data_IF_305487346537
#
_entry.id   IF_305487346537
#
_cell.length_a   1.000
_cell.length_b   1.000
_cell.length_c   1.000
_cell.angle_alpha   90.00
_cell.angle_beta   90.00
_cell.angle_gamma   90.00
#
_symmetry.space_group_name_H-M   'P 1'
#
loop_
_entity.id
_entity.type
_entity.pdbx_description
1 polymer ?
#
# COMPACT_ATOMS: atom_id res chain seq x y z
N UNK A 1 4.63 -2.05 20.04
CA UNK A 1 4.51 -1.33 18.83
C UNK A 1 5.48 -0.44 18.51
N UNK A 2 6.60 -0.46 17.55
CA UNK A 2 7.41 0.89 17.14
C UNK A 2 6.67 1.64 16.19
N UNK A 3 7.27 2.97 15.95
CA UNK A 3 6.60 3.72 15.10
C UNK A 3 6.01 4.18 13.20
N UNK A 4 7.35 2.49 13.26
CA UNK A 4 7.33 1.86 11.65
C UNK A 4 6.15 0.50 11.84
N UNK A 5 5.87 -0.29 12.38
CA UNK A 5 4.98 -0.63 12.45
C UNK A 5 3.42 -0.14 12.52
N UNK A 6 3.65 1.16 12.61
CA UNK A 6 1.71 2.03 12.65
C UNK A 6 2.21 2.12 11.05
N UNK A 7 2.89 2.08 10.35
CA UNK A 7 2.91 2.53 8.94
C UNK A 7 2.98 1.03 7.71
N UNK A 8 2.37 0.21 8.20
CA UNK A 8 2.44 -0.58 7.53
C UNK A 8 0.85 -0.53 7.08
N UNK A 9 0.39 -1.17 5.82
CA UNK A 9 -0.28 -1.23 5.38
C UNK A 9 -1.44 -2.32 5.42
N UNK A 10 -2.86 -2.29 5.59
CA UNK A 10 -3.71 -3.44 5.81
C UNK A 10 -3.55 -4.61 5.01
N UNK A 11 -2.82 -4.81 3.84
CA UNK A 11 -2.23 -5.35 3.08
C UNK A 11 -0.46 -6.42 3.67
N UNK A 12 -0.13 -5.45 4.24
CA UNK A 12 1.19 -5.66 4.93
C UNK A 12 2.15 -4.95 4.23
N UNK A 13 2.51 -4.44 2.85
CA UNK A 13 3.00 -3.56 2.78
C UNK A 13 3.66 -2.00 3.61
N UNK A 14 4.80 -1.94 4.21
CA UNK A 14 5.85 -1.10 4.18
C UNK A 14 5.51 0.08 3.54
N UNK A 15 4.09 0.45 3.82
CA UNK A 15 3.63 2.00 3.51
C UNK A 15 4.94 3.24 3.76
N UNK A 16 5.28 3.24 5.19
CA UNK A 16 7.28 4.00 5.34
C UNK A 16 7.40 4.05 4.24
N UNK A 17 7.59 2.90 3.64
CA UNK A 17 9.25 2.85 2.28
C UNK A 17 8.50 3.29 1.54
N UNK A 18 7.33 3.89 0.86
CA UNK A 18 6.88 3.96 -0.34
C UNK A 18 7.24 5.16 -0.78
N UNK A 19 7.43 5.08 -1.78
CA UNK A 19 8.27 6.23 -2.75
C UNK A 19 6.80 7.27 -3.20
N UNK A 20 5.83 7.24 -3.18
CA UNK A 20 4.45 7.71 -3.18
C UNK A 20 4.58 8.42 -2.21
N UNK A 21 4.25 7.96 -0.97
CA UNK A 21 4.19 8.68 0.31
C UNK A 21 5.01 9.84 0.61
N UNK A 22 6.75 9.59 0.42
CA UNK A 22 7.84 10.10 0.47
C UNK A 22 7.50 11.36 -0.70
N UNK A 23 7.38 11.34 -1.92
CA UNK A 23 6.79 12.56 -2.61
C UNK A 23 6.06 13.37 -2.39
N UNK A 24 5.05 13.06 -1.51
CA UNK A 24 4.30 14.00 -0.92
C UNK A 24 4.88 15.07 -0.29
N UNK A 25 6.32 15.11 0.25
CA UNK A 25 6.97 16.07 1.18
C UNK A 25 8.52 16.42 0.13
N UNK A 26 8.41 15.24 -0.64
CA UNK A 26 10.06 15.52 -1.44
C UNK A 26 9.82 15.90 -3.12
N UNK A 27 9.71 16.82 -3.46
CA UNK A 27 9.70 17.20 -5.09
C UNK A 27 10.34 16.56 -6.11
N UNK A 28 11.38 15.75 -5.35
CA UNK A 28 12.14 15.33 -6.25
C UNK A 28 12.45 13.71 -6.36
N UNK A 29 11.47 13.23 -5.63
CA UNK A 29 10.88 12.12 -5.61
C UNK A 29 9.49 11.88 -6.46
N UNK A 30 8.71 13.13 -6.38
CA UNK A 30 7.63 13.42 -7.12
C UNK A 30 7.97 13.24 -8.68
N UNK A 31 8.94 13.98 -8.93
CA UNK A 31 9.72 13.93 -10.13
C UNK A 31 10.60 12.91 -11.14
N UNK A 32 11.18 12.17 -10.25
CA UNK A 32 11.55 11.13 -10.84
C UNK A 32 10.39 9.63 -11.06
N UNK A 33 9.27 9.60 -10.24
CA UNK A 33 8.05 9.09 -10.58
C UNK A 33 6.98 9.50 -11.70
N UNK A 34 6.85 10.98 -12.18
CA UNK A 34 6.38 11.31 -13.25
C UNK A 34 7.32 11.45 -14.44
N UNK A 35 9.06 11.06 -14.31
CA UNK A 35 9.63 10.66 -15.50
C UNK A 35 9.47 9.06 -15.77
N UNK A 36 9.57 8.62 -14.34
CA UNK A 36 8.68 6.98 -14.72
C UNK A 36 8.10 7.02 -15.63
N UNK A 37 6.93 7.26 -15.06
CA UNK A 37 5.43 7.03 -15.80
C UNK A 37 5.45 7.55 -17.27
N UNK A 38 6.45 8.62 -17.38
CA UNK A 38 6.49 9.45 -18.90
C UNK A 38 6.65 8.11 -20.02
N UNK A 39 8.23 7.53 -19.03
CA UNK A 39 9.36 6.57 -20.39
C UNK A 39 8.73 5.78 -20.26
N UNK A 40 8.35 4.98 -19.29
CA UNK A 40 8.20 3.29 -19.24
C UNK A 40 6.16 3.33 -19.69
N UNK A 41 5.62 3.96 -19.17
CA UNK A 41 4.37 3.85 -19.94
C UNK A 41 3.67 5.24 -20.82
N UNK A 42 4.65 5.93 -21.22
CA UNK A 42 3.85 6.87 -22.23
C UNK A 42 2.81 7.65 -21.65
N UNK A 43 2.67 8.03 -20.36
CA UNK A 43 1.19 8.78 -19.44
C UNK A 43 2.26 10.04 -18.90
N UNK A 44 1.49 10.64 -19.06
CA UNK A 44 1.47 12.22 -18.54
C UNK A 44 1.08 12.51 -17.18
N UNK A 45 1.51 11.92 -16.31
CA UNK A 45 1.32 12.14 -14.53
C UNK A 45 1.71 13.66 -14.39
N UNK A 46 1.18 14.39 -13.94
CA UNK A 46 1.34 15.81 -13.35
C UNK A 46 1.85 15.02 -12.37
N UNK A 47 3.13 16.10 -11.65
CA UNK A 47 3.65 16.41 -10.56
C UNK A 47 3.10 16.40 -9.37
N UNK A 48 1.70 17.17 -9.63
CA UNK A 48 0.66 17.71 -8.30
C UNK A 48 -0.28 16.71 -8.02
N UNK A 49 -0.28 15.53 -8.67
CA UNK A 49 -1.07 13.94 -8.63
C UNK A 49 -0.14 13.09 -7.91
N UNK A 50 1.00 13.48 -7.37
CA UNK A 50 2.25 12.67 -7.36
C UNK A 50 1.87 12.67 -5.48
N UNK A 51 0.78 12.67 -5.25
CA UNK A 51 0.58 12.40 -3.59
C UNK A 51 0.05 11.61 -3.07
N UNK A 52 0.07 11.37 -1.98
CA UNK A 52 -0.42 10.07 -0.74
C UNK A 52 -0.39 10.50 0.96
N UNK A 53 -1.35 10.06 1.31
CA UNK A 53 -1.85 10.50 2.74
C UNK A 53 -1.65 8.99 3.47
N UNK A 54 -1.10 8.31 2.78
CA UNK A 54 -0.77 6.88 3.43
C UNK A 54 -1.54 5.85 3.43
N UNK A 55 -1.34 4.47 3.47
CA UNK A 55 -2.54 3.10 3.20
C UNK A 55 -3.87 3.35 4.33
N UNK A 56 -3.24 3.72 5.58
CA UNK A 56 -4.03 3.91 5.96
C UNK A 56 -4.75 5.64 6.52
N UNK A 57 -4.34 6.12 6.00
CA UNK A 57 -4.62 7.78 6.24
C UNK A 57 -5.37 8.06 4.99
N UNK A 58 -6.09 9.67 5.20
CA UNK A 58 -6.95 10.21 4.19
C UNK A 58 -7.07 9.84 2.33
N UNK A 59 -8.20 8.89 2.61
CA UNK A 59 -8.36 8.14 1.00
C UNK A 59 -8.60 8.94 0.32
N UNK A 60 -9.48 10.42 0.49
CA UNK A 60 -9.50 11.37 -0.54
C UNK A 60 -7.83 11.90 -1.08
N UNK A 61 -6.88 11.96 -0.55
CA UNK A 61 -5.47 11.90 -1.12
C UNK A 61 -4.44 10.96 -1.27
N UNK A 62 -5.12 9.36 -1.65
CA UNK A 62 -4.50 8.41 -1.44
C UNK A 62 -4.74 7.96 -3.21
N UNK A 63 -2.98 7.46 -3.41
CA UNK A 63 -2.41 7.46 -4.72
C UNK A 63 -3.35 6.43 -5.71
N UNK A 64 -4.08 5.23 -5.01
CA UNK A 64 -4.99 4.26 -5.36
C UNK A 64 -5.99 4.50 -4.47
N UNK A 65 -6.94 5.35 -4.92
CA UNK A 65 -8.06 5.45 -4.09
C UNK A 65 -8.94 4.58 -4.45
N UNK A 66 -9.12 3.79 -5.10
CA UNK A 66 -10.04 2.45 -5.69
C UNK A 66 -9.08 1.08 -5.17
N UNK A 67 -8.35 1.18 -4.83
CA UNK A 67 -7.48 0.33 -3.88
C UNK A 67 -8.94 -1.23 -3.77
N UNK A 68 -8.49 -2.39 -4.01
CA UNK A 68 -9.71 -3.28 -3.52
C UNK A 68 -9.49 -3.92 -2.10
N UNK A 69 -8.24 -4.05 -1.73
CA UNK A 69 -7.98 -4.61 -0.80
C UNK A 69 -7.90 -3.53 0.83
N UNK A 70 -7.76 -2.33 0.03
CA UNK A 70 -8.78 -1.18 1.17
C UNK A 70 -10.25 -1.56 1.68
N UNK A 71 -10.57 -1.72 0.17
CA UNK A 71 -12.06 -1.48 0.46
C UNK A 71 -12.67 -2.65 0.96
N UNK A 72 -12.10 -3.87 0.64
CA UNK A 72 -12.50 -5.03 1.40
C UNK A 72 -12.11 -5.51 2.99
N UNK A 73 -10.96 -4.65 3.30
CA UNK A 73 -10.54 -5.02 4.87
C UNK A 73 -10.77 -3.93 5.51
N UNK A 74 -10.92 -2.34 5.44
CA UNK A 74 -11.14 -1.38 5.87
C UNK A 74 -13.22 -1.06 5.84
N UNK A 75 -13.35 -1.08 4.63
CA UNK A 75 -14.53 -0.11 4.15
C UNK A 75 -15.65 -1.66 4.55
N UNK A 76 -15.52 -3.11 4.21
CA UNK A 76 -16.44 -3.47 4.06
C UNK A 76 -16.28 -4.54 5.49
N UNK A 77 -15.21 -4.63 5.60
CA UNK A 77 -15.04 -5.93 6.80
C UNK A 77 -14.69 -5.23 8.75
N UNK A 78 -14.42 -3.60 8.54
CA UNK A 78 -13.46 -2.80 9.50
C UNK A 78 -12.58 -3.11 10.21
N UNK A 79 -11.91 -4.25 9.46
CA UNK A 79 -10.20 -4.22 9.96
C UNK A 79 -9.27 -3.71 9.44
N UNK A 80 -8.60 -3.43 10.82
CA UNK A 80 -7.00 -3.17 10.63
C UNK A 80 -5.96 -3.77 9.68
N UNK A 81 -6.06 -5.10 9.72
CA UNK A 81 -5.55 -5.77 9.01
C UNK A 81 -5.98 -7.11 8.47
N UNK A 82 -5.94 -7.29 6.86
CA UNK A 82 -6.04 -8.42 6.23
C UNK A 82 -6.00 -9.67 7.36
N UNK A 83 -5.26 -9.92 8.04
CA UNK A 83 -4.37 -10.93 9.09
C UNK A 83 -5.97 -11.33 10.25
N UNK A 84 -6.42 -10.22 9.79
CA UNK A 84 -7.70 -10.41 11.20
C UNK A 84 -9.07 -10.88 10.64
N UNK A 85 -8.98 -11.00 9.40
CA UNK A 85 -9.94 -12.05 8.39
C UNK A 85 -10.25 -13.01 8.57
N UNK A 86 -11.53 -13.75 9.26
CA UNK A 86 -11.42 -15.25 9.15
C UNK A 86 -11.02 -16.62 8.03
N UNK A 87 -11.43 -15.72 6.76
CA UNK A 87 -10.81 -16.20 5.57
C UNK A 87 -9.13 -16.28 5.42
N UNK A 88 -8.44 -15.47 6.01
CA UNK A 88 -6.41 -15.11 6.00
C UNK A 88 -6.10 -16.35 5.98
N UNK A 89 -5.22 -16.32 4.77
CA UNK A 89 -5.54 -15.52 3.89
C UNK A 89 -6.26 -16.36 2.48
N UNK A 90 -7.32 -14.91 2.28
CA UNK A 90 -8.16 -15.38 0.60
C UNK A 90 -7.54 -15.83 -0.42
N UNK A 91 -8.01 -16.70 -0.95
CA UNK A 91 -7.31 -16.94 -2.29
C UNK A 91 -7.09 -15.30 -3.36
N UNK A 92 -8.21 -14.46 -3.07
CA UNK A 92 -7.89 -13.10 -4.18
C UNK A 92 -6.44 -12.86 -3.06
N UNK A 93 -5.77 -12.74 -1.87
CA UNK A 93 -5.17 -11.38 -1.51
C UNK A 93 -3.48 -12.83 -1.60
N UNK A 94 -3.79 -14.27 -2.05
CA UNK A 94 -2.83 -15.29 -2.25
C UNK A 94 -2.28 -14.78 -3.77
N UNK A 95 -3.71 -14.60 -4.92
CA UNK A 95 -3.35 -13.91 -6.18
C UNK A 95 -2.57 -12.92 -6.19
N UNK A 96 -2.65 -12.02 -5.61
CA UNK A 96 -2.37 -10.30 -5.39
C UNK A 96 -0.98 -10.34 -4.78
N UNK A 97 -0.47 -11.49 -4.19
CA UNK A 97 0.81 -11.50 -3.33
C UNK A 97 1.91 -12.01 -4.30
N UNK A 98 1.28 -12.85 -5.86
CA UNK A 98 2.18 -13.41 -6.75
C UNK A 98 2.74 -12.12 -7.89
N UNK A 99 1.99 -10.99 -7.60
CA UNK A 99 2.40 -10.16 -8.75
C UNK A 99 3.50 -9.34 -8.92
N UNK A 100 4.32 -9.65 -7.40
CA UNK A 100 5.37 -8.85 -7.38
C UNK A 100 6.16 -9.77 -5.82
N UNK A 101 7.08 -9.08 -6.11
CA UNK A 101 8.20 -9.84 -4.43
C UNK A 101 7.77 -9.26 -3.66
N UNK A 102 7.67 -7.71 -3.91
CA UNK A 102 7.57 -6.87 -2.96
C UNK A 102 5.57 -7.21 -2.21
N UNK A 103 4.81 -7.91 -2.93
CA UNK A 103 3.51 -8.45 -2.49
C UNK A 103 3.25 -9.53 -1.79
N UNK A 104 4.79 -10.73 -2.37
CA UNK A 104 4.89 -11.89 -1.72
C UNK A 104 5.37 -11.54 0.12
N UNK A 105 5.93 -10.44 -0.17
CA UNK A 105 6.56 -10.34 0.84
C UNK A 105 5.88 -9.31 2.11
N UNK A 106 4.70 -8.73 1.42
CA UNK A 106 3.14 -8.40 2.43
C UNK A 106 2.99 -9.15 2.72
N UNK A 107 2.34 -10.16 2.08
CA UNK A 107 1.76 -11.01 2.58
C UNK A 107 2.49 -12.19 3.50
N UNK A 108 3.48 -12.74 3.50
CA UNK A 108 4.48 -13.04 4.82
C UNK A 108 4.45 -12.27 5.87
N UNK A 109 5.10 -11.01 5.79
CA UNK A 109 4.98 -10.29 7.06
C UNK A 109 3.41 -10.31 7.75
N UNK A 110 1.85 -10.39 7.05
CA UNK A 110 0.33 -10.26 8.27
C UNK A 110 1.09 -12.01 8.82
N UNK A 111 1.41 -12.77 8.06
CA UNK A 111 1.45 -14.16 8.83
C UNK A 111 2.34 -14.28 9.94
N UNK A 112 3.34 -12.98 9.56
CA UNK A 112 4.46 -13.60 10.81
C UNK A 112 3.87 -12.09 12.14
N UNK A 113 3.38 -11.12 11.85
CA UNK A 113 2.22 -10.47 12.76
C UNK A 113 1.41 -11.20 13.33
N UNK A 114 0.77 -11.99 12.55
CA UNK A 114 -0.42 -13.38 13.61
C UNK A 114 0.55 -13.76 14.54
N UNK A 115 1.66 -14.62 14.10
CA UNK A 115 2.41 -15.25 15.68
C UNK A 115 3.05 -14.71 16.53
N UNK A 116 3.01 -12.79 16.66
CA UNK A 116 3.51 -12.61 17.83
C UNK A 116 2.08 -12.21 18.33
N UNK A 117 0.68 -12.26 17.86
CA UNK A 117 -0.38 -12.15 19.19
C UNK A 117 -0.33 -13.23 20.14
#
# INVERSE_FOLDING_TARGET
MNKKDKMIAVCGLKCYECDILQASNDPKIAKQIVDWFKKERGEDVKLEDIRCSGCKGDRTKHWSPDCWILKCCVDEKGLEFCYECGDFPCDRLNEWAKGSKDYGEALERLKEMIRQL
#
